data_IF_851932612651
#
_entry.id   IF_851932612651
#
_cell.length_a   1.000
_cell.length_b   1.000
_cell.length_c   1.000
_cell.angle_alpha   90.00
_cell.angle_beta   90.00
_cell.angle_gamma   90.00
#
_symmetry.space_group_name_H-M   'P 1'
#
loop_
_entity.id
_entity.type
_entity.pdbx_description
1 polymer ?
2 non-polymer ?
3 non-polymer ?
4 water ?
#
# COMPACT_ATOMS: atom_id res chain seq x y z
N UNK A 4 -17.15 -11.66 -23.81
CA UNK A 4 -16.23 -11.89 -22.62
C UNK A 4 -16.37 -10.73 -21.62
N UNK A 5 -17.03 -10.95 -20.46
CA UNK A 5 -17.42 -9.85 -19.57
C UNK A 5 -16.18 -9.23 -18.89
N UNK A 6 -16.25 -7.95 -18.59
CA UNK A 6 -15.17 -7.29 -17.82
C UNK A 6 -15.35 -7.64 -16.35
N UNK A 7 -14.26 -7.87 -15.61
CA UNK A 7 -14.40 -8.28 -14.23
C UNK A 7 -14.83 -7.15 -13.31
N UNK A 8 -15.49 -7.55 -12.22
CA UNK A 8 -15.96 -6.66 -11.12
C UNK A 8 -14.97 -6.76 -9.95
N UNK A 9 -14.21 -7.86 -9.91
CA UNK A 9 -13.22 -8.15 -8.84
C UNK A 9 -12.05 -8.93 -9.43
N UNK A 10 -10.84 -8.65 -8.94
CA UNK A 10 -9.62 -9.39 -9.30
C UNK A 10 -8.96 -9.86 -8.02
N UNK A 11 -8.07 -10.81 -8.15
CA UNK A 11 -7.18 -11.13 -7.03
C UNK A 11 -5.76 -10.73 -7.37
N UNK A 12 -5.12 -10.22 -6.31
CA UNK A 12 -3.76 -9.65 -6.38
C UNK A 12 -2.92 -10.40 -5.36
N UNK A 13 -1.79 -10.92 -5.79
CA UNK A 13 -0.72 -11.46 -4.95
C UNK A 13 0.32 -10.38 -4.72
N UNK A 14 0.68 -10.21 -3.46
CA UNK A 14 1.80 -9.36 -3.05
C UNK A 14 2.82 -10.25 -2.39
N UNK A 15 4.07 -10.20 -2.84
CA UNK A 15 5.16 -10.90 -2.16
C UNK A 15 6.24 -9.91 -1.76
N UNK A 16 6.81 -10.08 -0.58
CA UNK A 16 8.01 -9.35 -0.20
C UNK A 16 9.03 -10.34 0.33
N UNK A 17 10.24 -10.22 -0.16
CA UNK A 17 11.33 -11.09 0.30
C UNK A 17 12.65 -10.37 0.28
N UNK A 18 13.27 -10.26 1.43
CA UNK A 18 14.68 -9.83 1.53
C UNK A 18 15.52 -11.08 1.33
N UNK A 19 16.20 -11.13 0.21
CA UNK A 19 16.90 -12.36 -0.25
C UNK A 19 18.28 -12.47 0.41
N UNK A 20 18.72 -11.49 1.16
CA UNK A 20 20.02 -11.61 1.87
C UNK A 20 21.19 -11.81 0.93
N UNK A 21 21.09 -11.23 -0.28
CA UNK A 21 22.17 -11.21 -1.29
C UNK A 21 22.58 -12.65 -1.64
N UNK A 22 21.63 -13.60 -1.61
CA UNK A 22 21.89 -15.00 -1.98
C UNK A 22 20.93 -15.36 -3.07
N UNK A 23 21.33 -16.21 -4.03
CA UNK A 23 20.37 -16.71 -4.99
C UNK A 23 19.31 -17.58 -4.32
N UNK A 24 18.12 -17.63 -4.91
CA UNK A 24 17.02 -18.38 -4.35
C UNK A 24 17.28 -19.88 -4.53
N UNK A 25 16.56 -20.71 -3.79
CA UNK A 25 16.62 -22.14 -4.04
C UNK A 25 15.87 -22.47 -5.33
N UNK A 26 15.94 -23.73 -5.76
CA UNK A 26 15.39 -24.09 -7.09
C UNK A 26 13.86 -24.04 -7.11
N UNK A 27 13.21 -24.22 -5.97
CA UNK A 27 11.75 -24.21 -5.90
C UNK A 27 11.28 -23.13 -4.92
N UNK A 28 10.46 -22.21 -5.42
CA UNK A 28 9.91 -21.13 -4.56
C UNK A 28 8.40 -21.10 -4.70
N UNK A 29 7.80 -22.13 -5.28
CA UNK A 29 6.34 -22.14 -5.51
C UNK A 29 5.48 -21.94 -4.24
N UNK A 30 5.97 -22.37 -3.07
CA UNK A 30 5.21 -22.22 -1.79
C UNK A 30 4.89 -20.75 -1.55
N UNK A 31 5.78 -19.85 -1.98
CA UNK A 31 5.54 -18.40 -1.82
C UNK A 31 4.27 -17.98 -2.57
N UNK A 32 4.19 -18.34 -3.86
CA UNK A 32 3.11 -17.88 -4.76
C UNK A 32 1.81 -18.63 -4.44
N UNK A 33 1.91 -19.77 -3.76
CA UNK A 33 0.73 -20.54 -3.31
C UNK A 33 0.25 -20.09 -1.92
N UNK A 34 0.91 -19.15 -1.28
CA UNK A 34 0.49 -18.70 0.08
C UNK A 34 0.45 -19.89 1.04
N UNK A 35 1.51 -20.69 1.05
CA UNK A 35 1.68 -21.89 1.92
C UNK A 35 2.77 -21.61 2.95
N UNK A 36 2.52 -22.01 4.20
CA UNK A 36 3.52 -21.94 5.26
C UNK A 36 2.82 -21.66 6.54
N UNK A 37 3.21 -20.57 7.19
CA UNK A 37 2.63 -20.13 8.48
C UNK A 37 1.67 -18.96 8.23
N UNK A 38 0.76 -18.73 9.16
CA UNK A 38 -0.07 -17.56 9.17
C UNK A 38 -1.40 -17.89 8.56
N UNK A 39 -1.96 -16.92 7.85
CA UNK A 39 -3.27 -17.04 7.16
C UNK A 39 -2.99 -17.52 5.74
N UNK A 40 -3.13 -18.82 5.51
CA UNK A 40 -2.69 -19.48 4.29
C UNK A 40 -3.88 -19.75 3.38
N UNK A 41 -3.52 -20.00 2.13
CA UNK A 41 -4.51 -20.22 1.06
C UNK A 41 -4.91 -21.71 1.02
N UNK A 42 -6.17 -21.97 0.74
CA UNK A 42 -6.68 -23.35 0.68
C UNK A 42 -6.05 -24.10 -0.51
N UNK A 43 -5.75 -25.37 -0.28
CA UNK A 43 -5.15 -26.25 -1.31
C UNK A 43 -6.02 -26.29 -2.57
N UNK A 44 -7.32 -26.19 -2.40
CA UNK A 44 -8.28 -26.32 -3.53
C UNK A 44 -8.10 -25.16 -4.53
N UNK A 45 -7.40 -24.09 -4.14
CA UNK A 45 -7.18 -22.92 -5.01
C UNK A 45 -5.83 -22.98 -5.70
N UNK A 46 -5.03 -24.00 -5.50
CA UNK A 46 -3.63 -23.97 -5.96
C UNK A 46 -3.47 -23.73 -7.46
N UNK A 47 -4.39 -24.24 -8.28
CA UNK A 47 -4.22 -24.08 -9.73
C UNK A 47 -4.83 -22.78 -10.22
N UNK A 48 -5.56 -22.06 -9.37
CA UNK A 48 -6.30 -20.87 -9.80
C UNK A 48 -5.31 -19.72 -9.80
N UNK A 49 -5.01 -19.11 -10.95
CA UNK A 49 -4.04 -18.04 -10.99
C UNK A 49 -4.64 -16.79 -10.37
N UNK A 50 -3.80 -16.03 -9.67
CA UNK A 50 -4.17 -14.65 -9.33
C UNK A 50 -4.15 -13.85 -10.61
N UNK A 51 -4.88 -12.77 -10.66
CA UNK A 51 -4.92 -11.87 -11.82
C UNK A 51 -3.61 -11.14 -12.00
N UNK A 52 -3.05 -10.66 -10.89
CA UNK A 52 -1.82 -9.83 -10.90
C UNK A 52 -0.94 -10.37 -9.78
N UNK A 53 0.34 -10.51 -10.05
CA UNK A 53 1.37 -10.86 -9.06
C UNK A 53 2.36 -9.73 -8.99
N UNK A 54 2.56 -9.20 -7.77
CA UNK A 54 3.50 -8.11 -7.50
C UNK A 54 4.53 -8.62 -6.55
N UNK A 55 5.80 -8.61 -6.98
CA UNK A 55 6.91 -9.29 -6.26
C UNK A 55 7.97 -8.26 -5.88
N UNK A 56 8.09 -7.97 -4.59
CA UNK A 56 9.09 -7.03 -4.09
C UNK A 56 10.22 -7.81 -3.50
N UNK A 57 11.42 -7.48 -3.89
CA UNK A 57 12.63 -8.06 -3.26
C UNK A 57 13.51 -6.93 -2.75
N UNK A 58 14.28 -7.30 -1.76
CA UNK A 58 15.34 -6.47 -1.17
C UNK A 58 16.59 -7.32 -1.07
N UNK A 59 17.75 -6.68 -1.09
CA UNK A 59 19.01 -7.44 -1.10
C UNK A 59 18.98 -8.50 -2.19
N UNK A 60 18.46 -8.13 -3.35
CA UNK A 60 18.29 -9.05 -4.49
C UNK A 60 19.57 -9.08 -5.30
N UNK A 61 20.24 -10.27 -5.37
CA UNK A 61 21.55 -10.34 -6.07
C UNK A 61 21.41 -10.65 -7.55
N UNK A 62 20.22 -10.90 -8.03
CA UNK A 62 19.99 -11.39 -9.40
C UNK A 62 19.88 -10.24 -10.37
N UNK A 63 20.13 -10.51 -11.64
CA UNK A 63 19.78 -9.55 -12.67
C UNK A 63 18.25 -9.57 -12.83
N UNK A 64 17.69 -8.55 -13.48
CA UNK A 64 16.26 -8.53 -13.80
C UNK A 64 15.93 -9.76 -14.65
N UNK A 65 16.78 -10.07 -15.64
CA UNK A 65 16.49 -11.21 -16.52
C UNK A 65 16.46 -12.49 -15.69
N UNK A 66 17.45 -12.70 -14.86
CA UNK A 66 17.54 -13.93 -14.05
C UNK A 66 16.29 -14.09 -13.17
N UNK A 67 15.89 -13.02 -12.51
CA UNK A 67 14.71 -13.12 -11.61
C UNK A 67 13.41 -13.30 -12.40
N UNK A 68 13.20 -12.57 -13.50
CA UNK A 68 12.04 -12.75 -14.36
C UNK A 68 11.90 -14.21 -14.81
N UNK A 69 13.02 -14.80 -15.25
CA UNK A 69 13.10 -16.24 -15.63
C UNK A 69 12.44 -17.07 -14.52
N UNK A 70 12.97 -16.94 -13.31
CA UNK A 70 12.57 -17.75 -12.15
C UNK A 70 11.11 -17.51 -11.85
N UNK A 71 10.71 -16.24 -11.81
CA UNK A 71 9.31 -15.94 -11.44
C UNK A 71 8.36 -16.53 -12.48
N UNK A 72 8.57 -16.26 -13.76
CA UNK A 72 7.64 -16.72 -14.79
C UNK A 72 7.57 -18.25 -14.82
N UNK A 73 8.72 -18.92 -14.69
CA UNK A 73 8.80 -20.40 -14.62
C UNK A 73 7.92 -20.90 -13.48
N UNK A 74 8.10 -20.32 -12.30
CA UNK A 74 7.40 -20.74 -11.06
C UNK A 74 5.89 -20.62 -11.27
N UNK A 75 5.42 -19.50 -11.83
CA UNK A 75 3.98 -19.31 -12.04
C UNK A 75 3.50 -20.29 -13.11
N UNK A 76 4.27 -20.48 -14.17
CA UNK A 76 3.82 -21.42 -15.23
C UNK A 76 3.70 -22.82 -14.64
N UNK A 77 4.62 -23.24 -13.78
CA UNK A 77 4.56 -24.57 -13.17
C UNK A 77 3.30 -24.70 -12.31
N UNK A 78 2.95 -23.66 -11.57
CA UNK A 78 1.77 -23.67 -10.66
C UNK A 78 0.48 -23.69 -11.47
N UNK A 79 0.39 -22.82 -12.45
CA UNK A 79 -0.92 -22.42 -13.04
C UNK A 79 -1.07 -22.91 -14.48
N UNK A 80 0.02 -23.29 -15.13
CA UNK A 80 0.07 -23.62 -16.58
C UNK A 80 -0.25 -22.38 -17.41
N UNK A 81 -0.10 -21.17 -16.85
CA UNK A 81 -0.30 -19.89 -17.56
C UNK A 81 1.04 -19.22 -17.71
N UNK A 82 1.30 -18.68 -18.89
CA UNK A 82 2.50 -17.88 -19.17
C UNK A 82 2.13 -16.41 -18.90
N UNK A 83 2.63 -15.87 -17.80
CA UNK A 83 2.24 -14.51 -17.39
C UNK A 83 2.99 -13.49 -18.22
N UNK A 84 2.39 -12.33 -18.39
CA UNK A 84 2.99 -11.20 -19.10
C UNK A 84 3.65 -10.27 -18.10
N UNK A 85 4.78 -9.73 -18.48
CA UNK A 85 5.47 -8.78 -17.62
C UNK A 85 4.88 -7.40 -17.82
N UNK A 86 4.29 -6.79 -16.79
CA UNK A 86 3.70 -5.44 -16.82
C UNK A 86 4.80 -4.43 -16.62
N UNK A 87 5.63 -4.64 -15.61
CA UNK A 87 6.67 -3.67 -15.26
C UNK A 87 7.71 -4.36 -14.40
N UNK A 88 8.93 -3.87 -14.50
CA UNK A 88 10.03 -4.26 -13.57
C UNK A 88 10.85 -3.01 -13.31
N UNK A 89 11.20 -2.75 -12.07
CA UNK A 89 12.01 -1.58 -11.72
C UNK A 89 12.91 -1.92 -10.57
N UNK A 90 14.17 -1.55 -10.66
CA UNK A 90 15.19 -1.86 -9.66
C UNK A 90 15.92 -0.60 -9.26
N UNK A 91 16.07 -0.36 -7.96
CA UNK A 91 17.00 0.65 -7.38
C UNK A 91 17.98 -0.13 -6.55
N UNK A 92 19.25 -0.09 -6.91
CA UNK A 92 20.30 -0.84 -6.21
C UNK A 92 19.88 -2.30 -6.16
N UNK A 93 19.61 -2.84 -4.99
CA UNK A 93 19.18 -4.24 -4.82
C UNK A 93 17.74 -4.34 -4.34
N UNK A 94 16.96 -3.31 -4.59
CA UNK A 94 15.53 -3.24 -4.29
C UNK A 94 14.75 -3.33 -5.59
N UNK A 95 13.83 -4.25 -5.71
CA UNK A 95 13.21 -4.53 -7.02
C UNK A 95 11.72 -4.80 -6.88
N UNK A 96 11.00 -4.38 -7.87
CA UNK A 96 9.58 -4.70 -8.00
C UNK A 96 9.30 -5.29 -9.37
N UNK A 97 8.56 -6.38 -9.43
CA UNK A 97 8.08 -7.04 -10.67
C UNK A 97 6.59 -7.13 -10.61
N UNK A 98 5.92 -6.72 -11.70
CA UNK A 98 4.47 -6.90 -11.82
C UNK A 98 4.23 -7.82 -13.01
N UNK A 99 3.53 -8.92 -12.75
CA UNK A 99 3.13 -9.90 -13.77
C UNK A 99 1.61 -9.95 -13.79
N UNK A 100 1.01 -10.16 -14.95
CA UNK A 100 -0.45 -10.28 -15.08
C UNK A 100 -0.82 -11.38 -16.03
N UNK A 101 -2.00 -11.97 -15.83
CA UNK A 101 -2.60 -12.93 -16.79
C UNK A 101 -2.54 -12.30 -18.18
N UNK A 102 -2.31 -13.10 -19.23
CA UNK A 102 -2.36 -12.55 -20.60
C UNK A 102 -3.70 -11.91 -21.00
N UNK A 103 -4.79 -12.41 -20.47
CA UNK A 103 -6.15 -11.90 -20.78
C UNK A 103 -6.24 -10.44 -20.31
N UNK A 104 -5.34 -9.98 -19.43
CA UNK A 104 -5.41 -8.61 -18.87
C UNK A 104 -4.55 -7.61 -19.61
N UNK A 105 -3.83 -8.08 -20.62
CA UNK A 105 -2.83 -7.21 -21.28
C UNK A 105 -3.46 -5.93 -21.83
N UNK A 106 -4.68 -6.01 -22.38
CA UNK A 106 -5.40 -4.86 -23.00
C UNK A 106 -6.40 -4.25 -22.00
N UNK A 107 -6.28 -4.60 -20.72
CA UNK A 107 -7.02 -3.93 -19.61
C UNK A 107 -6.07 -3.03 -18.85
N UNK A 108 -4.77 -3.19 -19.04
CA UNK A 108 -3.73 -2.50 -18.27
C UNK A 108 -3.16 -1.37 -19.11
N UNK A 109 -3.09 -0.18 -18.55
CA UNK A 109 -2.50 0.94 -19.30
C UNK A 109 -1.90 1.94 -18.32
N UNK A 110 -1.31 3.01 -18.82
CA UNK A 110 -0.77 4.11 -17.98
C UNK A 110 0.19 3.52 -16.96
N UNK A 111 1.14 2.73 -17.38
CA UNK A 111 2.09 2.09 -16.47
C UNK A 111 3.14 3.12 -16.12
N UNK A 112 3.37 3.34 -14.82
CA UNK A 112 4.41 4.24 -14.28
C UNK A 112 5.33 3.47 -13.34
N UNK A 113 6.61 3.86 -13.32
CA UNK A 113 7.60 3.33 -12.39
C UNK A 113 8.34 4.50 -11.81
N UNK A 114 8.82 4.35 -10.57
CA UNK A 114 9.70 5.35 -9.99
C UNK A 114 10.45 4.76 -8.82
N UNK A 115 11.41 5.49 -8.30
CA UNK A 115 12.13 5.06 -7.09
C UNK A 115 12.40 6.31 -6.27
N UNK A 116 12.64 6.10 -5.01
CA UNK A 116 13.08 7.13 -4.06
C UNK A 116 14.26 6.57 -3.31
N UNK A 117 15.35 7.35 -3.23
CA UNK A 117 16.54 7.07 -2.43
C UNK A 117 16.40 7.77 -1.10
N UNK A 118 16.42 7.06 0.03
CA UNK A 118 16.24 7.74 1.34
C UNK A 118 17.58 8.18 1.92
N UNK A 119 17.55 9.05 2.93
CA UNK A 119 18.79 9.35 3.70
C UNK A 119 19.62 10.45 3.03
N UNK A 120 20.79 10.75 3.62
CA UNK A 120 21.74 11.83 3.16
C UNK A 120 23.16 11.35 3.45
N UNK A 121 24.07 11.44 2.47
CA UNK A 121 25.53 11.17 2.60
C UNK A 121 25.76 9.73 3.11
N UNK A 122 26.23 9.57 4.37
CA UNK A 122 26.34 8.28 5.12
C UNK A 122 25.17 7.34 4.82
N UNK A 123 23.94 7.86 4.93
CA UNK A 123 22.66 7.11 4.96
C UNK A 123 22.03 7.07 3.55
N UNK A 124 22.65 7.68 2.54
CA UNK A 124 22.23 7.51 1.12
C UNK A 124 23.13 6.45 0.47
N UNK A 125 22.53 5.42 -0.13
CA UNK A 125 23.28 4.52 -1.02
C UNK A 125 22.76 3.11 -1.02
N UNK A 126 21.88 2.74 -0.07
CA UNK A 126 21.26 1.42 -0.27
C UNK A 126 19.78 1.26 0.09
N UNK A 127 19.20 2.20 0.86
CA UNK A 127 17.79 2.11 1.30
C UNK A 127 16.93 3.01 0.40
N UNK A 128 15.66 2.67 0.31
CA UNK A 128 14.71 3.46 -0.46
C UNK A 128 13.58 2.61 -0.90
N UNK A 129 12.97 3.01 -1.99
CA UNK A 129 11.78 2.32 -2.46
C UNK A 129 11.68 2.33 -3.95
N UNK A 130 11.01 1.34 -4.54
CA UNK A 130 10.61 1.34 -5.95
C UNK A 130 9.11 1.21 -5.97
N UNK A 131 8.51 1.67 -7.03
CA UNK A 131 7.07 1.52 -7.18
C UNK A 131 6.61 1.42 -8.59
N UNK A 132 5.41 0.90 -8.72
CA UNK A 132 4.74 0.74 -10.00
C UNK A 132 3.30 1.20 -9.82
N UNK A 133 2.74 1.88 -10.81
CA UNK A 133 1.29 2.08 -10.92
C UNK A 133 0.76 1.82 -12.32
N UNK A 134 -0.52 1.56 -12.39
CA UNK A 134 -1.18 1.40 -13.71
C UNK A 134 -2.67 1.50 -13.46
N UNK A 135 -3.38 1.65 -14.57
CA UNK A 135 -4.84 1.52 -14.58
C UNK A 135 -5.17 0.09 -14.97
N UNK A 136 -6.12 -0.53 -14.31
CA UNK A 136 -6.73 -1.80 -14.69
C UNK A 136 -8.19 -1.44 -14.99
N UNK A 137 -8.55 -1.36 -16.27
CA UNK A 137 -9.86 -0.80 -16.69
C UNK A 137 -10.05 0.54 -15.96
N UNK A 138 -11.13 0.71 -15.20
CA UNK A 138 -11.44 2.01 -14.57
C UNK A 138 -10.78 2.19 -13.22
N UNK A 139 -9.90 1.28 -12.79
CA UNK A 139 -9.39 1.26 -11.41
C UNK A 139 -7.91 1.53 -11.45
N UNK A 140 -7.45 2.44 -10.61
CA UNK A 140 -6.00 2.76 -10.49
C UNK A 140 -5.41 1.88 -9.38
N UNK A 141 -4.24 1.34 -9.64
CA UNK A 141 -3.53 0.44 -8.72
C UNK A 141 -2.12 0.97 -8.54
N UNK A 142 -1.68 1.09 -7.30
CA UNK A 142 -0.30 1.47 -6.99
C UNK A 142 0.36 0.49 -6.06
N UNK A 143 1.67 0.29 -6.25
CA UNK A 143 2.44 -0.72 -5.51
C UNK A 143 3.76 -0.14 -5.14
N UNK A 144 4.12 -0.23 -3.87
CA UNK A 144 5.41 0.29 -3.35
C UNK A 144 6.12 -0.81 -2.61
N UNK A 145 7.36 -1.03 -2.99
CA UNK A 145 8.29 -1.93 -2.29
C UNK A 145 9.36 -1.08 -1.66
N UNK A 146 9.42 -1.00 -0.35
CA UNK A 146 10.43 -0.19 0.34
C UNK A 146 11.33 -1.06 1.19
N UNK A 147 12.59 -0.70 1.24
CA UNK A 147 13.59 -1.27 2.17
C UNK A 147 13.99 -0.12 3.08
N UNK A 148 13.45 -0.08 4.29
CA UNK A 148 13.69 1.04 5.20
C UNK A 148 14.93 0.79 6.05
N UNK A 149 15.33 1.82 6.77
CA UNK A 149 16.55 1.82 7.60
C UNK A 149 16.47 0.66 8.58
N UNK A 150 17.59 -0.03 8.79
CA UNK A 150 17.70 -1.18 9.72
C UNK A 150 18.05 -0.71 11.13
N UNK A 151 17.89 -1.61 12.08
CA UNK A 151 18.39 -1.41 13.44
C UNK A 151 17.27 -1.14 14.41
N UNK A 152 17.24 -1.84 15.53
CA UNK A 152 16.15 -1.68 16.52
C UNK A 152 16.00 -0.24 17.02
N UNK A 153 17.09 0.53 17.06
CA UNK A 153 17.11 1.89 17.68
C UNK A 153 16.60 2.95 16.69
N UNK A 154 16.34 2.58 15.44
CA UNK A 154 16.11 3.58 14.36
C UNK A 154 14.65 3.61 13.88
N UNK A 155 13.69 3.41 14.75
CA UNK A 155 12.29 3.48 14.29
C UNK A 155 11.96 4.88 13.75
N UNK A 156 12.47 5.95 14.38
CA UNK A 156 12.14 7.30 13.89
C UNK A 156 12.69 7.52 12.49
N UNK A 157 13.88 6.99 12.19
CA UNK A 157 14.45 7.08 10.82
C UNK A 157 13.55 6.34 9.83
N UNK A 158 13.06 5.16 10.22
CA UNK A 158 12.13 4.43 9.36
C UNK A 158 10.91 5.31 9.08
N UNK A 159 10.38 5.97 10.10
CA UNK A 159 9.18 6.81 9.91
C UNK A 159 9.50 7.94 8.94
N UNK A 160 10.70 8.49 9.06
CA UNK A 160 11.14 9.57 8.16
C UNK A 160 11.28 8.98 6.74
N UNK A 161 11.83 7.79 6.64
CA UNK A 161 11.99 7.16 5.30
C UNK A 161 10.60 7.04 4.67
N UNK A 162 9.60 6.56 5.41
CA UNK A 162 8.22 6.44 4.92
C UNK A 162 7.73 7.78 4.38
N UNK A 163 7.92 8.86 5.14
CA UNK A 163 7.35 10.17 4.70
C UNK A 163 8.09 10.62 3.43
N UNK A 164 9.41 10.44 3.37
CA UNK A 164 10.14 10.80 2.12
C UNK A 164 9.61 10.00 0.92
N UNK A 165 9.40 8.71 1.09
CA UNK A 165 8.93 7.86 -0.02
C UNK A 165 7.54 8.36 -0.46
N UNK A 166 6.68 8.54 0.55
CA UNK A 166 5.28 9.01 0.40
C UNK A 166 5.28 10.30 -0.44
N UNK A 167 6.19 11.22 -0.11
CA UNK A 167 6.23 12.56 -0.73
C UNK A 167 6.76 12.51 -2.16
N UNK A 168 7.80 11.73 -2.36
CA UNK A 168 8.66 11.94 -3.54
C UNK A 168 8.48 10.86 -4.59
N UNK A 169 7.78 9.77 -4.29
CA UNK A 169 7.58 8.74 -5.29
C UNK A 169 6.54 9.24 -6.28
N UNK A 170 6.91 9.33 -7.55
CA UNK A 170 6.05 9.97 -8.57
C UNK A 170 5.34 8.91 -9.38
N UNK A 171 4.23 8.44 -8.86
CA UNK A 171 3.41 7.43 -9.55
C UNK A 171 2.03 8.00 -9.85
N UNK A 172 1.26 7.33 -10.68
CA UNK A 172 -0.13 7.69 -10.93
C UNK A 172 -0.27 8.94 -11.74
N UNK A 173 -1.44 9.53 -11.71
CA UNK A 173 -1.85 10.61 -12.64
C UNK A 173 -1.21 11.91 -12.18
N UNK A 174 -0.25 12.43 -12.94
CA UNK A 174 0.49 13.66 -12.57
C UNK A 174 -0.44 14.87 -12.54
N UNK A 175 -1.61 14.82 -13.15
CA UNK A 175 -2.61 15.92 -13.02
C UNK A 175 -3.16 16.05 -11.60
N UNK A 176 -3.02 14.98 -10.79
CA UNK A 176 -3.44 15.02 -9.37
C UNK A 176 -2.38 15.72 -8.54
N UNK A 177 -2.04 16.95 -8.91
CA UNK A 177 -0.80 17.58 -8.41
C UNK A 177 -0.84 17.80 -6.91
N UNK A 178 -1.96 18.08 -6.23
CA UNK A 178 -1.93 18.28 -4.78
C UNK A 178 -1.76 16.98 -3.99
N UNK A 179 -1.85 15.86 -4.68
CA UNK A 179 -2.00 14.55 -4.01
C UNK A 179 -0.74 13.71 -4.13
N UNK A 180 -0.36 13.13 -2.99
CA UNK A 180 0.74 12.15 -2.93
C UNK A 180 0.19 10.76 -3.25
N UNK A 181 1.08 9.78 -3.26
CA UNK A 181 0.64 8.42 -3.60
C UNK A 181 -0.44 7.89 -2.66
N UNK A 182 -0.52 8.40 -1.43
CA UNK A 182 -1.56 7.88 -0.51
C UNK A 182 -2.98 8.30 -0.92
N UNK A 183 -3.15 9.12 -1.96
CA UNK A 183 -4.46 9.52 -2.46
C UNK A 183 -4.63 9.22 -3.94
N UNK A 184 -3.61 8.77 -4.65
CA UNK A 184 -3.73 8.70 -6.14
C UNK A 184 -4.39 7.43 -6.64
N UNK A 185 -4.55 6.40 -5.81
CA UNK A 185 -4.99 5.09 -6.29
C UNK A 185 -6.23 4.58 -5.60
N UNK A 186 -7.06 3.88 -6.36
CA UNK A 186 -8.20 3.16 -5.81
C UNK A 186 -7.69 2.19 -4.74
N UNK A 187 -6.60 1.50 -5.06
CA UNK A 187 -5.96 0.55 -4.14
C UNK A 187 -4.46 0.80 -4.18
N UNK A 188 -3.87 1.00 -3.02
CA UNK A 188 -2.42 1.18 -2.89
C UNK A 188 -1.91 0.08 -1.97
N UNK A 189 -0.91 -0.67 -2.39
CA UNK A 189 -0.26 -1.74 -1.59
C UNK A 189 1.15 -1.29 -1.34
N UNK A 190 1.53 -1.27 -0.06
CA UNK A 190 2.88 -0.85 0.37
C UNK A 190 3.47 -1.99 1.19
N UNK A 191 4.59 -2.50 0.76
CA UNK A 191 5.18 -3.71 1.34
C UNK A 191 6.68 -3.55 1.30
N UNK A 192 7.37 -4.50 1.90
CA UNK A 192 8.82 -4.51 1.87
C UNK A 192 9.44 -5.00 3.15
N UNK A 193 10.75 -4.85 3.18
CA UNK A 193 11.50 -4.96 4.43
C UNK A 193 11.43 -3.61 5.12
N UNK A 194 10.36 -3.42 5.87
CA UNK A 194 10.12 -2.18 6.58
C UNK A 194 11.00 -2.10 7.80
N UNK A 195 11.55 -3.21 8.27
CA UNK A 195 12.65 -3.21 9.25
C UNK A 195 12.23 -2.76 10.63
N UNK A 196 10.94 -2.67 10.93
CA UNK A 196 10.51 -2.47 12.33
C UNK A 196 10.72 -3.74 13.15
N UNK A 197 11.12 -3.55 14.38
CA UNK A 197 11.56 -4.64 15.26
C UNK A 197 10.61 -4.80 16.44
N UNK A 198 10.79 -5.94 17.09
CA UNK A 198 10.12 -6.22 18.39
C UNK A 198 11.02 -5.60 19.45
N UNK A 199 10.52 -4.55 20.10
CA UNK A 199 11.32 -3.71 21.03
C UNK A 199 11.19 -4.27 22.45
N UNK A 200 11.97 -5.31 22.73
CA UNK A 200 12.09 -5.95 24.04
C UNK A 200 13.57 -5.92 24.35
N UNK A 201 13.94 -6.02 25.65
CA UNK A 201 15.34 -6.01 26.02
C UNK A 201 16.10 -7.16 25.38
N UNK A 202 17.38 -6.95 25.03
CA UNK A 202 18.21 -7.92 24.28
C UNK A 202 18.42 -9.20 25.10
N UNK A 203 18.38 -9.10 26.44
CA UNK A 203 18.56 -10.25 27.36
C UNK A 203 17.24 -11.05 27.49
N UNK A 204 16.16 -10.62 26.84
CA UNK A 204 14.96 -11.45 26.65
C UNK A 204 15.03 -12.28 25.36
N UNK A 205 16.15 -12.35 24.66
CA UNK A 205 16.24 -13.03 23.36
C UNK A 205 15.75 -14.46 23.48
N UNK A 206 16.22 -15.20 24.48
CA UNK A 206 15.88 -16.62 24.56
C UNK A 206 14.41 -16.76 24.95
N UNK A 207 13.91 -15.86 25.78
CA UNK A 207 12.47 -15.87 26.14
C UNK A 207 11.66 -15.68 24.86
N UNK A 208 12.06 -14.72 24.03
CA UNK A 208 11.31 -14.46 22.77
C UNK A 208 11.31 -15.71 21.87
N UNK A 209 12.45 -16.36 21.73
CA UNK A 209 12.57 -17.60 20.95
C UNK A 209 11.61 -18.67 21.47
N UNK A 210 11.53 -18.84 22.80
CA UNK A 210 10.64 -19.88 23.37
C UNK A 210 9.17 -19.49 23.12
N UNK A 211 8.80 -18.20 23.16
CA UNK A 211 7.43 -17.79 22.79
C UNK A 211 7.10 -18.16 21.34
N UNK A 212 8.08 -17.91 20.45
CA UNK A 212 7.90 -18.24 19.03
C UNK A 212 7.71 -19.76 18.86
N UNK A 213 8.51 -20.56 19.55
CA UNK A 213 8.38 -22.04 19.45
C UNK A 213 7.01 -22.51 19.95
N UNK A 214 6.41 -21.78 20.87
CA UNK A 214 5.06 -22.10 21.40
C UNK A 214 3.95 -21.49 20.54
N UNK A 215 4.34 -20.77 19.48
CA UNK A 215 3.40 -20.02 18.61
C UNK A 215 2.54 -19.05 19.41
N UNK A 216 3.14 -18.40 20.40
CA UNK A 216 2.48 -17.42 21.28
C UNK A 216 3.05 -16.08 20.90
N UNK A 217 2.37 -15.40 19.99
CA UNK A 217 2.91 -14.14 19.41
C UNK A 217 2.35 -12.91 20.10
N UNK A 218 1.36 -13.00 20.98
CA UNK A 218 0.66 -11.81 21.51
C UNK A 218 1.61 -10.86 22.25
N UNK A 219 2.46 -11.38 23.13
CA UNK A 219 3.34 -10.53 23.95
C UNK A 219 4.49 -10.00 23.08
N UNK A 220 4.73 -10.61 21.91
CA UNK A 220 5.73 -10.04 20.99
C UNK A 220 5.09 -8.92 20.14
N UNK A 221 3.90 -9.20 19.58
CA UNK A 221 3.25 -8.22 18.68
C UNK A 221 2.95 -6.94 19.46
N UNK A 222 2.67 -7.03 20.76
CA UNK A 222 2.38 -5.82 21.55
C UNK A 222 3.63 -4.93 21.65
N UNK A 223 4.82 -5.43 21.27
CA UNK A 223 6.07 -4.63 21.26
C UNK A 223 6.56 -4.41 19.83
N UNK A 224 5.80 -4.84 18.83
CA UNK A 224 6.23 -4.60 17.42
C UNK A 224 6.15 -3.11 17.13
N UNK A 225 7.29 -2.56 16.67
CA UNK A 225 7.41 -1.12 16.48
C UNK A 225 6.46 -0.61 15.42
N UNK A 226 6.18 -1.36 14.39
CA UNK A 226 5.27 -0.87 13.34
C UNK A 226 3.84 -0.80 13.91
N UNK A 227 3.38 -1.79 14.64
CA UNK A 227 2.04 -1.72 15.25
C UNK A 227 2.00 -0.55 16.26
N UNK A 228 3.04 -0.35 17.05
CA UNK A 228 2.96 0.69 18.12
C UNK A 228 3.08 2.05 17.44
N UNK A 229 3.96 2.25 16.49
CA UNK A 229 4.06 3.54 15.77
C UNK A 229 2.77 3.87 15.02
N UNK A 230 2.14 2.88 14.40
CA UNK A 230 0.85 3.07 13.70
C UNK A 230 -0.24 3.44 14.72
N UNK A 231 -0.22 2.84 15.91
CA UNK A 231 -1.30 3.12 16.90
C UNK A 231 -1.13 4.55 17.42
N UNK A 232 0.11 5.06 17.45
CA UNK A 232 0.39 6.44 17.91
C UNK A 232 0.36 7.42 16.72
N UNK A 233 -0.03 6.96 15.53
CA UNK A 233 -0.21 7.82 14.35
C UNK A 233 1.11 8.47 13.96
N UNK A 234 2.21 7.72 14.07
CA UNK A 234 3.55 8.23 13.70
C UNK A 234 3.90 7.81 12.28
N UNK A 235 3.18 6.84 11.69
CA UNK A 235 3.54 6.28 10.38
C UNK A 235 2.36 5.51 9.84
N UNK A 236 2.28 5.40 8.52
CA UNK A 236 1.25 4.60 7.85
C UNK A 236 -0.17 4.96 8.30
N UNK A 237 -0.41 6.23 8.49
CA UNK A 237 -1.75 6.69 8.86
C UNK A 237 -2.72 6.29 7.76
N UNK A 238 -3.85 5.70 8.16
CA UNK A 238 -4.97 5.29 7.30
C UNK A 238 -4.65 4.11 6.43
N UNK A 239 -3.58 3.37 6.72
CA UNK A 239 -3.35 2.07 6.07
C UNK A 239 -3.86 0.95 6.93
N UNK A 240 -4.10 -0.19 6.30
CA UNK A 240 -4.58 -1.44 6.95
C UNK A 240 -3.46 -2.48 6.89
N UNK A 241 -3.43 -3.38 7.87
CA UNK A 241 -2.59 -4.58 7.83
C UNK A 241 -3.43 -5.70 8.39
N UNK A 242 -3.34 -6.87 7.77
CA UNK A 242 -4.00 -8.10 8.28
C UNK A 242 -3.29 -8.53 9.57
N UNK A 243 -4.03 -9.14 10.50
CA UNK A 243 -3.44 -9.65 11.73
C UNK A 243 -2.33 -10.61 11.40
N UNK A 244 -1.23 -10.48 12.11
CA UNK A 244 -0.06 -11.35 11.96
C UNK A 244 -0.24 -12.62 12.79
N UNK A 245 -0.17 -13.76 12.15
CA UNK A 245 -0.36 -15.08 12.82
C UNK A 245 0.77 -16.02 12.42
N UNK A 246 1.88 -15.50 11.91
CA UNK A 246 3.08 -16.25 11.51
C UNK A 246 4.24 -15.79 12.40
N UNK A 247 5.26 -16.63 12.51
CA UNK A 247 6.42 -16.29 13.35
C UNK A 247 7.19 -15.15 12.73
N UNK A 248 7.94 -14.40 13.54
CA UNK A 248 8.90 -13.43 13.01
C UNK A 248 9.69 -13.98 11.84
N UNK A 249 9.88 -13.12 10.81
CA UNK A 249 10.48 -13.55 9.55
C UNK A 249 11.97 -13.26 9.49
N UNK A 250 12.52 -12.72 10.55
CA UNK A 250 13.93 -12.28 10.62
C UNK A 250 14.35 -12.46 12.09
N UNK A 251 15.61 -12.75 12.42
CA UNK A 251 16.71 -13.05 11.54
C UNK A 251 17.05 -14.52 11.71
N UNK A 252 16.99 -15.32 10.65
CA UNK A 252 17.23 -16.79 10.66
C UNK A 252 18.68 -17.10 10.30
N UNK A 253 19.19 -18.17 10.89
CA UNK A 253 20.36 -18.86 10.29
C UNK A 253 19.93 -19.37 8.92
N UNK A 254 20.77 -19.20 7.90
CA UNK A 254 20.48 -19.71 6.55
C UNK A 254 20.46 -21.24 6.51
N UNK A 255 19.69 -21.82 5.60
CA UNK A 255 19.64 -23.24 5.21
C UNK A 255 18.82 -24.06 6.21
N UNK A 256 18.32 -23.45 7.29
CA UNK A 256 17.31 -24.06 8.18
C UNK A 256 16.27 -22.99 8.49
N UNK A 257 15.15 -23.32 9.16
CA UNK A 257 14.35 -22.28 9.86
C UNK A 257 14.33 -22.59 11.35
N UNK A 258 15.26 -23.43 11.80
CA UNK A 258 15.16 -23.94 13.19
C UNK A 258 15.79 -22.97 14.17
N UNK A 259 16.57 -21.99 13.67
CA UNK A 259 17.37 -21.13 14.54
C UNK A 259 17.21 -19.66 14.11
N UNK A 260 16.92 -18.85 15.10
CA UNK A 260 17.05 -17.39 15.02
C UNK A 260 18.46 -17.00 15.40
N UNK A 261 19.12 -16.21 14.56
CA UNK A 261 20.49 -15.71 14.77
C UNK A 261 20.38 -14.26 15.20
N UNK A 262 20.36 -14.03 16.48
CA UNK A 262 20.11 -12.69 17.03
C UNK A 262 21.31 -11.98 17.66
N UNK A 263 22.36 -12.75 17.98
CA UNK A 263 23.52 -12.23 18.77
C UNK A 263 24.29 -11.21 17.93
N UNK A 264 24.93 -10.25 18.59
CA UNK A 264 25.73 -9.21 17.90
C UNK A 264 27.01 -9.87 17.37
N UNK A 265 27.39 -9.43 16.18
CA UNK A 265 28.55 -9.94 15.42
C UNK A 265 29.22 -8.76 14.71
N UNK A 266 30.51 -8.87 14.37
CA UNK A 266 31.12 -7.82 13.54
C UNK A 266 30.29 -7.57 12.29
N UNK A 267 29.78 -8.63 11.66
CA UNK A 267 28.99 -8.58 10.41
C UNK A 267 27.71 -7.76 10.62
N UNK A 268 27.21 -7.66 11.86
CA UNK A 268 25.98 -6.87 12.14
C UNK A 268 26.31 -5.47 12.66
N UNK A 269 27.58 -5.04 12.63
CA UNK A 269 27.94 -3.79 13.29
C UNK A 269 27.78 -3.88 14.78
N UNK A 270 27.95 -5.06 15.33
CA UNK A 270 27.79 -5.30 16.78
C UNK A 270 26.38 -4.91 17.24
N UNK A 271 25.39 -5.22 16.40
CA UNK A 271 23.95 -5.00 16.69
C UNK A 271 23.28 -6.35 16.95
N UNK A 272 22.38 -6.39 17.92
CA UNK A 272 21.48 -7.52 18.13
C UNK A 272 20.37 -7.39 17.10
N UNK A 273 19.92 -8.53 16.65
CA UNK A 273 18.74 -8.65 15.77
C UNK A 273 17.76 -9.61 16.44
N UNK A 274 17.07 -9.13 17.44
CA UNK A 274 16.03 -9.95 18.08
C UNK A 274 15.00 -10.29 16.99
N UNK A 275 14.38 -11.46 17.08
CA UNK A 275 13.37 -11.90 16.13
C UNK A 275 12.31 -10.83 15.96
N UNK A 276 12.03 -10.49 14.71
CA UNK A 276 11.17 -9.37 14.33
C UNK A 276 10.34 -9.67 13.08
N UNK A 277 9.25 -8.94 12.98
CA UNK A 277 8.42 -8.94 11.77
C UNK A 277 8.88 -7.80 10.87
N UNK A 278 10.05 -7.98 10.27
CA UNK A 278 10.61 -6.92 9.39
C UNK A 278 9.79 -6.78 8.12
N UNK A 279 9.15 -7.84 7.65
CA UNK A 279 8.70 -8.04 6.27
C UNK A 279 7.20 -7.98 6.22
N UNK A 280 6.61 -6.95 5.60
CA UNK A 280 5.20 -6.61 5.87
C UNK A 280 4.49 -6.23 4.61
N UNK A 281 3.18 -6.34 4.62
CA UNK A 281 2.30 -5.87 3.55
C UNK A 281 1.19 -5.06 4.19
N UNK A 282 1.03 -3.85 3.73
CA UNK A 282 -0.06 -2.95 4.14
C UNK A 282 -0.80 -2.45 2.91
N UNK A 283 -2.00 -1.93 3.11
CA UNK A 283 -2.73 -1.37 1.97
C UNK A 283 -3.62 -0.23 2.40
N UNK A 284 -4.02 0.55 1.43
CA UNK A 284 -4.99 1.64 1.63
C UNK A 284 -5.83 1.68 0.38
N UNK A 285 -7.13 1.58 0.52
CA UNK A 285 -8.05 1.66 -0.60
C UNK A 285 -8.99 2.82 -0.35
N UNK A 286 -9.53 3.39 -1.41
CA UNK A 286 -10.53 4.47 -1.27
C UNK A 286 -11.72 3.93 -0.49
N UNK A 287 -12.44 4.87 0.18
CA UNK A 287 -13.56 4.48 1.00
C UNK A 287 -14.62 3.71 0.21
N UNK A 288 -15.13 2.66 0.84
CA UNK A 288 -16.27 1.84 0.36
C UNK A 288 -15.93 1.16 -0.96
N UNK A 289 -14.63 0.89 -1.20
CA UNK A 289 -14.24 -0.02 -2.29
C UNK A 289 -13.96 -1.38 -1.65
N UNK A 290 -14.40 -2.42 -2.29
CA UNK A 290 -14.17 -3.80 -1.82
C UNK A 290 -12.67 -4.08 -1.85
N UNK A 291 -12.14 -4.50 -0.71
CA UNK A 291 -10.76 -5.05 -0.61
C UNK A 291 -10.77 -6.00 0.55
N UNK A 292 -10.41 -7.23 0.32
CA UNK A 292 -10.41 -8.24 1.41
C UNK A 292 -9.11 -9.02 1.34
N UNK A 293 -8.37 -9.03 2.43
CA UNK A 293 -7.15 -9.86 2.52
C UNK A 293 -7.54 -11.33 2.66
N UNK A 294 -7.06 -12.15 1.73
CA UNK A 294 -7.38 -13.60 1.66
C UNK A 294 -6.26 -14.42 2.32
N UNK A 295 -5.04 -13.89 2.39
CA UNK A 295 -3.88 -14.63 2.95
C UNK A 295 -2.86 -13.60 3.43
N UNK A 296 -2.15 -13.95 4.47
CA UNK A 296 -1.03 -13.13 4.98
C UNK A 296 -0.19 -14.06 5.82
N UNK A 297 1.01 -14.37 5.30
CA UNK A 297 1.82 -15.36 6.00
C UNK A 297 3.22 -15.44 5.49
N UNK A 298 3.94 -16.43 5.93
CA UNK A 298 5.35 -16.57 5.54
C UNK A 298 5.60 -18.01 5.12
N UNK A 299 6.56 -18.18 4.24
CA UNK A 299 6.94 -19.55 3.83
C UNK A 299 7.83 -20.15 4.89
N UNK A 300 7.83 -21.47 4.91
CA UNK A 300 8.62 -22.28 5.85
C UNK A 300 9.77 -23.00 5.16
N UNK A 301 9.73 -23.14 3.84
CA UNK A 301 10.60 -24.05 3.07
C UNK A 301 11.57 -23.32 2.14
N UNK A 302 11.71 -22.00 2.26
CA UNK A 302 12.65 -21.20 1.43
C UNK A 302 13.64 -20.59 2.42
N UNK A 303 14.89 -21.08 2.39
CA UNK A 303 15.85 -20.92 3.52
C UNK A 303 17.18 -20.32 3.09
N UNK A 304 17.27 -19.77 1.87
CA UNK A 304 18.56 -19.23 1.37
C UNK A 304 18.91 -17.90 2.03
N UNK A 305 17.90 -17.19 2.53
CA UNK A 305 18.07 -15.88 3.13
C UNK A 305 17.96 -15.95 4.65
N UNK A 306 18.41 -14.93 5.34
CA UNK A 306 18.15 -14.73 6.77
C UNK A 306 16.74 -14.16 7.01
N UNK A 307 16.00 -13.86 5.95
CA UNK A 307 14.56 -13.58 6.03
C UNK A 307 13.76 -14.67 5.37
N UNK A 308 12.56 -14.96 5.86
CA UNK A 308 11.58 -15.74 5.10
C UNK A 308 10.74 -14.84 4.23
N UNK A 309 10.38 -15.29 3.02
CA UNK A 309 9.40 -14.61 2.21
C UNK A 309 8.06 -14.46 2.90
N UNK A 310 7.39 -13.37 2.61
CA UNK A 310 6.03 -13.07 3.09
C UNK A 310 5.14 -12.94 1.88
N UNK A 311 3.94 -13.46 1.99
CA UNK A 311 2.87 -13.36 0.98
C UNK A 311 1.64 -12.73 1.58
N UNK A 312 0.93 -12.01 0.75
CA UNK A 312 -0.42 -11.55 1.04
C UNK A 312 -1.21 -11.59 -0.25
N UNK A 313 -2.45 -11.97 -0.14
CA UNK A 313 -3.36 -11.94 -1.29
C UNK A 313 -4.64 -11.22 -0.94
N UNK A 314 -5.21 -10.60 -1.97
CA UNK A 314 -6.36 -9.72 -1.84
C UNK A 314 -7.36 -9.95 -2.95
N UNK A 315 -8.65 -9.86 -2.60
CA UNK A 315 -9.73 -9.69 -3.60
C UNK A 315 -10.05 -8.19 -3.63
N UNK A 316 -9.90 -7.54 -4.80
CA UNK A 316 -10.01 -6.09 -4.97
C UNK A 316 -11.08 -5.77 -6.00
N UNK A 317 -12.00 -4.90 -5.61
CA UNK A 317 -13.02 -4.38 -6.50
C UNK A 317 -12.42 -3.56 -7.61
N UNK A 318 -12.90 -3.79 -8.85
CA UNK A 318 -12.47 -3.03 -10.03
C UNK A 318 -13.73 -2.65 -10.79
N UNK A 319 -13.58 -1.62 -11.59
CA UNK A 319 -14.68 -1.09 -12.40
C UNK A 319 -14.28 -1.11 -13.85
N UNK A 320 -15.29 -0.99 -14.73
CA UNK A 320 -15.14 -1.03 -16.21
C UNK A 320 -14.61 0.31 -16.71
N UNK A 321 -14.20 0.35 -17.97
CA UNK A 321 -13.89 1.60 -18.71
C UNK A 321 -15.20 2.08 -19.37
N UNK A 322 -16.01 2.85 -18.65
CA UNK A 322 -17.40 3.23 -19.02
C UNK A 322 -17.45 4.22 -20.19
N UNK A 323 -18.29 3.91 -21.19
CA UNK A 323 -18.65 4.83 -22.32
C UNK A 323 -20.16 5.06 -22.28
N UNK A 324 -20.56 6.31 -22.34
CA UNK A 324 -21.98 6.63 -22.59
C UNK A 324 -22.06 7.40 -23.91
N UNK A 325 -23.29 7.67 -24.34
CA UNK A 325 -23.58 8.48 -25.56
C UNK A 325 -23.02 9.89 -25.37
N UNK A 326 -23.00 10.38 -24.12
CA UNK A 326 -22.43 11.71 -23.75
C UNK A 326 -20.94 11.52 -23.39
N UNK A 327 -20.58 11.44 -22.10
CA UNK A 327 -19.16 11.36 -21.72
C UNK A 327 -18.63 9.94 -21.93
N UNK A 328 -17.31 9.71 -22.13
CA UNK A 328 -16.29 10.77 -22.27
C UNK A 328 -16.37 11.71 -23.50
N UNK A 329 -15.94 12.95 -23.30
CA UNK A 329 -15.82 13.98 -24.34
C UNK A 329 -16.88 15.02 -24.24
N UNK A 330 -17.75 14.89 -23.24
CA UNK A 330 -18.72 15.95 -22.87
C UNK A 330 -19.22 15.62 -21.46
N UNK A 331 -19.99 16.53 -20.88
CA UNK A 331 -20.68 16.30 -19.59
C UNK A 331 -22.02 15.61 -19.88
N UNK A 332 -22.67 15.10 -18.83
CA UNK A 332 -24.02 14.50 -18.93
C UNK A 332 -24.91 15.29 -17.97
N UNK A 333 -25.75 16.17 -18.51
CA UNK A 333 -26.50 17.18 -17.72
C UNK A 333 -27.44 16.48 -16.74
N UNK A 334 -27.65 15.17 -16.87
CA UNK A 334 -28.54 14.41 -15.95
C UNK A 334 -27.79 14.11 -14.64
N UNK A 335 -26.48 14.40 -14.59
CA UNK A 335 -25.64 14.18 -13.39
C UNK A 335 -25.22 15.47 -12.72
N UNK A 336 -25.17 15.50 -11.38
CA UNK A 336 -24.56 16.63 -10.66
C UNK A 336 -24.14 16.18 -9.26
N UNK A 337 -23.09 16.82 -8.77
CA UNK A 337 -22.64 16.67 -7.36
C UNK A 337 -22.62 18.05 -6.71
N UNK A 338 -23.39 18.17 -5.65
CA UNK A 338 -23.47 19.39 -4.81
C UNK A 338 -22.89 19.05 -3.43
N UNK A 339 -21.89 19.85 -3.02
CA UNK A 339 -21.35 19.87 -1.63
C UNK A 339 -22.03 21.04 -0.89
N UNK A 340 -22.72 20.75 0.21
CA UNK A 340 -23.56 21.73 0.94
C UNK A 340 -23.13 21.83 2.40
N UNK A 341 -23.05 23.06 2.90
CA UNK A 341 -22.75 23.34 4.33
C UNK A 341 -21.43 22.66 4.72
N UNK A 342 -20.45 22.81 3.86
CA UNK A 342 -19.17 22.12 4.13
C UNK A 342 -18.26 23.04 4.92
N UNK A 343 -17.44 22.43 5.76
CA UNK A 343 -16.35 23.17 6.40
C UNK A 343 -15.16 22.25 6.63
N UNK A 344 -14.02 22.91 6.56
CA UNK A 344 -12.73 22.28 6.85
C UNK A 344 -12.32 22.76 8.24
N UNK A 345 -11.82 21.86 9.06
CA UNK A 345 -11.19 22.17 10.35
C UNK A 345 -9.71 21.90 10.17
N UNK A 346 -8.87 22.91 10.34
CA UNK A 346 -7.43 22.72 10.07
C UNK A 346 -6.63 22.93 11.34
N UNK A 347 -5.56 22.20 11.47
CA UNK A 347 -4.62 22.32 12.61
C UNK A 347 -3.63 23.49 12.43
N UNK A 348 -3.56 24.12 11.28
CA UNK A 348 -2.60 25.21 10.97
C UNK A 348 -2.82 26.44 11.84
N UNK A 349 -1.73 27.16 12.05
CA UNK A 349 -1.74 28.44 12.80
C UNK A 349 -1.74 29.61 11.82
N UNK A 350 -1.62 29.35 10.51
CA UNK A 350 -1.56 30.42 9.47
C UNK A 350 -2.93 31.09 9.35
N UNK A 351 -3.01 32.26 8.72
CA UNK A 351 -4.30 33.00 8.59
C UNK A 351 -4.57 33.43 7.14
N UNK A 352 -3.94 32.79 6.14
CA UNK A 352 -4.32 32.93 4.71
C UNK A 352 -5.82 32.59 4.54
N UNK A 353 -6.39 33.02 3.42
CA UNK A 353 -7.66 32.47 2.93
C UNK A 353 -7.36 31.11 2.27
N UNK A 354 -8.36 30.26 2.25
CA UNK A 354 -8.25 28.91 1.63
C UNK A 354 -9.32 28.75 0.57
N UNK A 355 -9.01 27.96 -0.45
CA UNK A 355 -9.95 27.47 -1.47
C UNK A 355 -9.80 25.96 -1.56
N UNK A 356 -10.81 25.34 -2.16
CA UNK A 356 -10.75 23.89 -2.43
C UNK A 356 -10.46 23.62 -3.89
N UNK A 357 -9.87 22.45 -4.11
CA UNK A 357 -9.91 21.84 -5.46
C UNK A 357 -10.55 20.47 -5.36
N UNK A 358 -11.43 20.14 -6.31
CA UNK A 358 -12.12 18.85 -6.43
C UNK A 358 -11.53 18.15 -7.64
N UNK A 359 -10.92 17.00 -7.44
CA UNK A 359 -10.32 16.21 -8.53
C UNK A 359 -11.01 14.87 -8.63
N UNK A 360 -11.35 14.45 -9.82
CA UNK A 360 -11.96 13.13 -9.99
C UNK A 360 -11.94 12.78 -11.47
N UNK A 361 -11.73 11.49 -11.75
CA UNK A 361 -11.85 10.91 -13.11
C UNK A 361 -13.26 11.13 -13.66
N UNK A 362 -14.26 11.34 -12.79
CA UNK A 362 -15.65 11.56 -13.25
C UNK A 362 -15.86 13.00 -13.73
N UNK A 363 -14.86 13.88 -13.60
CA UNK A 363 -14.93 15.30 -14.09
C UNK A 363 -14.00 15.46 -15.28
N UNK A 364 -14.32 16.40 -16.16
CA UNK A 364 -13.47 16.65 -17.35
C UNK A 364 -12.11 17.19 -16.88
N UNK A 365 -12.13 18.01 -15.84
CA UNK A 365 -10.92 18.56 -15.20
C UNK A 365 -11.29 19.04 -13.80
N UNK A 366 -10.27 19.29 -13.03
CA UNK A 366 -10.47 19.62 -11.59
C UNK A 366 -11.19 20.96 -11.49
N UNK A 367 -11.86 21.13 -10.37
CA UNK A 367 -12.71 22.31 -10.09
C UNK A 367 -12.18 23.04 -8.88
N UNK A 368 -11.98 24.35 -9.02
CA UNK A 368 -11.44 25.24 -7.96
C UNK A 368 -12.57 26.10 -7.41
N UNK A 369 -12.83 25.99 -6.10
CA UNK A 369 -13.90 26.73 -5.39
C UNK A 369 -13.45 28.18 -5.20
N UNK A 370 -14.43 29.00 -4.80
CA UNK A 370 -14.20 30.33 -4.18
C UNK A 370 -13.49 30.11 -2.86
N UNK A 371 -12.90 31.17 -2.34
CA UNK A 371 -12.35 31.17 -0.97
C UNK A 371 -13.46 30.94 0.06
N UNK A 372 -13.14 30.19 1.09
CA UNK A 372 -14.01 29.97 2.24
C UNK A 372 -13.94 31.14 3.21
N UNK A 373 -14.79 31.11 4.23
CA UNK A 373 -14.84 32.12 5.32
C UNK A 373 -14.20 31.50 6.56
N UNK A 374 -13.09 32.08 6.99
CA UNK A 374 -12.32 31.66 8.17
C UNK A 374 -13.06 32.07 9.45
N UNK A 375 -13.23 31.15 10.39
CA UNK A 375 -13.64 31.50 11.77
C UNK A 375 -12.68 30.80 12.73
N UNK A 376 -12.68 31.20 13.99
CA UNK A 376 -11.93 30.53 15.10
C UNK A 376 -12.82 29.45 15.72
N UNK A 377 -12.32 28.21 15.85
CA UNK A 377 -12.95 27.13 16.65
C UNK A 377 -12.74 27.34 18.15
N UNK A 378 -13.62 26.78 18.98
CA UNK A 378 -13.69 27.01 20.45
C UNK A 378 -12.41 26.51 21.15
N UNK A 379 -11.72 25.51 20.56
CA UNK A 379 -10.53 24.86 21.18
C UNK A 379 -9.25 25.30 20.44
N UNK A 380 -9.26 26.46 19.75
CA UNK A 380 -8.05 27.07 19.16
C UNK A 380 -7.95 26.99 17.63
N UNK A 381 -8.77 26.16 16.97
CA UNK A 381 -8.54 25.67 15.56
C UNK A 381 -8.96 26.70 14.51
N UNK A 382 -8.52 26.48 13.28
CA UNK A 382 -9.10 27.22 12.13
C UNK A 382 -10.25 26.40 11.53
N UNK A 383 -11.41 27.04 11.40
CA UNK A 383 -12.59 26.47 10.70
C UNK A 383 -12.76 27.29 9.44
N UNK A 384 -12.77 26.65 8.30
CA UNK A 384 -13.00 27.33 7.03
C UNK A 384 -14.38 26.92 6.52
N UNK A 385 -15.30 27.88 6.43
CA UNK A 385 -16.72 27.60 6.03
C UNK A 385 -16.90 27.86 4.53
N UNK A 386 -17.56 26.96 3.81
CA UNK A 386 -17.80 27.17 2.36
C UNK A 386 -19.28 27.46 2.07
N UNK A 387 -20.12 27.16 3.04
CA UNK A 387 -21.56 27.44 2.99
C UNK A 387 -22.21 26.60 1.90
N UNK A 388 -22.95 27.26 1.01
CA UNK A 388 -23.63 26.66 -0.16
C UNK A 388 -23.02 27.35 -1.39
N UNK A 389 -21.77 27.80 -1.24
CA UNK A 389 -21.02 28.60 -2.24
C UNK A 389 -20.30 27.66 -3.21
N UNK A 390 -20.19 26.36 -2.92
CA UNK A 390 -19.25 25.47 -3.68
C UNK A 390 -19.80 25.22 -5.08
N UNK A 391 -18.92 25.18 -6.12
CA UNK A 391 -19.34 24.98 -7.50
C UNK A 391 -20.07 23.66 -7.64
N UNK A 392 -21.13 23.60 -8.44
CA UNK A 392 -21.85 22.32 -8.73
C UNK A 392 -20.98 21.51 -9.68
N UNK A 393 -20.64 20.25 -9.33
CA UNK A 393 -19.70 19.44 -10.14
C UNK A 393 -20.51 18.70 -11.19
N UNK A 394 -19.98 18.73 -12.42
CA UNK A 394 -20.68 18.20 -13.61
C UNK A 394 -19.95 16.96 -14.07
N UNK A 395 -20.42 15.75 -13.67
CA UNK A 395 -19.76 14.53 -14.08
C UNK A 395 -20.00 14.28 -15.57
N UNK A 396 -19.09 13.51 -16.16
CA UNK A 396 -19.04 13.19 -17.60
C UNK A 396 -20.11 12.18 -17.96
N UNK A 397 -20.52 11.41 -16.97
CA UNK A 397 -21.47 10.28 -17.12
C UNK A 397 -22.43 10.33 -15.93
N UNK A 398 -23.72 10.19 -16.17
CA UNK A 398 -24.79 10.35 -15.13
C UNK A 398 -25.28 8.99 -14.65
N UNK A 399 -24.97 7.93 -15.40
CA UNK A 399 -25.46 6.58 -15.09
C UNK A 399 -25.05 6.26 -13.66
N UNK A 400 -26.00 5.90 -12.77
CA UNK A 400 -25.66 5.58 -11.38
C UNK A 400 -24.76 4.36 -11.24
N UNK A 401 -24.81 3.40 -12.15
CA UNK A 401 -23.87 2.24 -12.13
C UNK A 401 -22.41 2.71 -12.28
N UNK A 402 -22.21 3.85 -12.88
CA UNK A 402 -20.85 4.44 -12.98
C UNK A 402 -20.68 5.37 -11.79
N UNK A 403 -21.58 6.32 -11.59
CA UNK A 403 -21.25 7.48 -10.73
C UNK A 403 -21.12 7.03 -9.29
N UNK A 404 -21.93 6.09 -8.82
CA UNK A 404 -21.92 5.69 -7.41
C UNK A 404 -20.59 4.95 -7.07
N UNK A 405 -19.85 4.50 -8.08
CA UNK A 405 -18.53 3.87 -7.86
C UNK A 405 -17.37 4.87 -7.88
N UNK A 406 -17.63 6.17 -8.00
CA UNK A 406 -16.54 7.14 -8.16
C UNK A 406 -16.21 7.77 -6.81
N UNK A 407 -15.15 8.55 -6.81
CA UNK A 407 -14.60 9.23 -5.63
C UNK A 407 -14.18 10.63 -6.02
N UNK A 408 -14.32 11.56 -5.07
CA UNK A 408 -13.87 12.96 -5.22
C UNK A 408 -12.71 13.14 -4.27
N UNK A 409 -11.54 13.45 -4.81
CA UNK A 409 -10.39 13.93 -4.01
C UNK A 409 -10.57 15.41 -3.74
N UNK A 410 -10.28 15.83 -2.51
CA UNK A 410 -10.39 17.24 -2.09
C UNK A 410 -9.03 17.69 -1.58
N UNK A 411 -8.55 18.82 -2.09
CA UNK A 411 -7.40 19.54 -1.53
C UNK A 411 -7.90 20.89 -1.05
N UNK A 412 -7.44 21.29 0.13
CA UNK A 412 -7.66 22.67 0.63
C UNK A 412 -6.33 23.38 0.49
N UNK A 413 -6.35 24.47 -0.29
CA UNK A 413 -5.11 25.19 -0.67
C UNK A 413 -5.12 26.63 -0.15
N UNK A 414 -3.96 27.09 0.26
CA UNK A 414 -3.75 28.51 0.64
C UNK A 414 -3.90 29.40 -0.60
N UNK A 415 -4.70 30.44 -0.50
CA UNK A 415 -4.79 31.49 -1.55
C UNK A 415 -3.43 32.18 -1.74
N UNK A 416 -2.64 32.34 -0.67
CA UNK A 416 -1.36 33.11 -0.66
C UNK A 416 -0.30 32.32 -1.42
N UNK A 417 -0.27 30.99 -1.23
CA UNK A 417 0.90 30.18 -1.69
C UNK A 417 0.47 29.15 -2.73
N UNK A 418 -0.83 28.87 -2.85
CA UNK A 418 -1.39 27.78 -3.71
C UNK A 418 -0.85 26.42 -3.25
N UNK A 419 -0.35 26.30 -2.04
CA UNK A 419 0.17 25.02 -1.50
C UNK A 419 -1.02 24.33 -0.84
N UNK A 420 -1.15 23.01 -0.97
CA UNK A 420 -2.16 22.19 -0.23
C UNK A 420 -1.79 22.13 1.24
N UNK A 421 -2.77 22.38 2.10
CA UNK A 421 -2.67 22.18 3.55
C UNK A 421 -3.33 20.87 3.95
N UNK A 422 -4.04 20.21 3.05
CA UNK A 422 -4.72 18.97 3.42
C UNK A 422 -5.40 18.36 2.20
N UNK A 423 -5.38 17.05 2.21
CA UNK A 423 -5.94 16.22 1.15
C UNK A 423 -6.79 15.14 1.76
N UNK A 424 -7.90 14.82 1.10
CA UNK A 424 -8.79 13.73 1.50
C UNK A 424 -9.60 13.21 0.33
N UNK A 425 -10.51 12.31 0.64
CA UNK A 425 -11.26 11.60 -0.39
C UNK A 425 -12.66 11.30 0.10
N UNK A 426 -13.63 11.57 -0.74
CA UNK A 426 -15.06 11.29 -0.49
C UNK A 426 -15.58 10.25 -1.47
N UNK A 427 -16.19 9.18 -0.97
CA UNK A 427 -16.84 8.19 -1.85
C UNK A 427 -18.22 8.72 -2.31
N UNK A 428 -18.58 8.41 -3.54
CA UNK A 428 -19.97 8.67 -4.04
C UNK A 428 -20.86 7.44 -3.89
N UNK A 429 -20.43 6.43 -3.14
CA UNK A 429 -21.20 5.18 -2.89
C UNK A 429 -22.24 5.45 -1.81
N UNK A 430 -23.21 6.32 -2.12
CA UNK A 430 -24.15 6.87 -1.13
C UNK A 430 -25.29 5.90 -0.84
N UNK A 431 -25.95 6.11 0.28
CA UNK A 431 -27.15 5.38 0.69
C UNK A 431 -28.34 5.80 -0.17
N UNK A 432 -28.30 6.94 -0.81
CA UNK A 432 -29.44 7.55 -1.55
C UNK A 432 -28.94 8.60 -2.51
N UNK A 433 -29.69 8.85 -3.59
CA UNK A 433 -29.45 9.97 -4.51
C UNK A 433 -30.55 11.02 -4.28
N UNK A 434 -30.29 12.24 -4.75
CA UNK A 434 -31.28 13.35 -4.66
C UNK A 434 -31.61 13.55 -3.18
N UNK A 435 -30.68 13.27 -2.27
CA UNK A 435 -30.90 13.28 -0.82
C UNK A 435 -29.66 13.91 -0.17
N UNK A 436 -29.82 14.86 0.75
CA UNK A 436 -28.66 15.46 1.44
C UNK A 436 -28.15 14.42 2.42
N UNK A 437 -26.85 14.09 2.33
CA UNK A 437 -26.29 13.05 3.19
C UNK A 437 -24.96 13.53 3.77
N UNK A 438 -24.64 13.13 5.01
CA UNK A 438 -23.38 13.54 5.61
C UNK A 438 -22.20 12.94 4.82
N UNK A 439 -21.17 13.76 4.66
CA UNK A 439 -19.84 13.28 4.17
C UNK A 439 -18.76 13.71 5.15
N UNK A 440 -17.62 13.06 5.03
CA UNK A 440 -16.52 13.27 5.97
C UNK A 440 -15.26 12.67 5.34
N UNK A 441 -14.15 13.39 5.45
CA UNK A 441 -12.81 12.77 5.27
C UNK A 441 -11.85 13.44 6.25
N UNK A 442 -10.91 12.68 6.80
CA UNK A 442 -9.75 13.32 7.40
C UNK A 442 -8.94 14.00 6.28
N UNK A 443 -8.19 15.00 6.66
CA UNK A 443 -7.28 15.68 5.73
C UNK A 443 -5.86 15.41 6.20
N UNK A 444 -4.99 15.08 5.26
CA UNK A 444 -3.57 14.85 5.56
C UNK A 444 -2.72 15.72 4.64
N UNK A 445 -1.46 15.90 5.03
CA UNK A 445 -0.48 16.55 4.13
C UNK A 445 0.84 15.89 4.45
N UNK A 446 1.54 15.47 3.40
CA UNK A 446 2.72 14.62 3.57
C UNK A 446 2.37 13.42 4.46
N UNK A 447 1.15 12.93 4.33
CA UNK A 447 0.72 11.71 5.01
C UNK A 447 0.44 11.92 6.48
N UNK A 448 0.61 13.13 7.05
CA UNK A 448 0.26 13.41 8.45
C UNK A 448 -1.08 14.15 8.54
N UNK A 449 -1.79 13.93 9.64
CA UNK A 449 -3.12 14.54 9.85
C UNK A 449 -2.98 16.05 9.97
N UNK A 450 -3.74 16.78 9.19
CA UNK A 450 -3.73 18.27 9.24
C UNK A 450 -5.12 18.82 9.53
N UNK A 451 -6.15 18.00 9.52
CA UNK A 451 -7.51 18.54 9.66
C UNK A 451 -8.54 17.54 9.22
N UNK A 452 -9.71 18.08 9.00
CA UNK A 452 -10.91 17.33 8.59
C UNK A 452 -11.76 18.18 7.67
N UNK A 453 -12.54 17.47 6.85
CA UNK A 453 -13.53 18.09 5.95
C UNK A 453 -14.84 17.35 6.14
N UNK A 454 -15.90 18.12 6.41
CA UNK A 454 -17.22 17.48 6.64
C UNK A 454 -18.29 18.40 6.13
N UNK A 455 -19.45 17.78 5.87
CA UNK A 455 -20.55 18.57 5.31
C UNK A 455 -21.58 17.62 4.82
N UNK A 456 -22.33 18.05 3.80
CA UNK A 456 -23.33 17.19 3.15
C UNK A 456 -23.12 17.20 1.66
N UNK A 457 -23.59 16.12 1.06
CA UNK A 457 -23.54 15.91 -0.40
C UNK A 457 -24.98 15.68 -0.86
N UNK A 458 -25.22 16.05 -2.10
CA UNK A 458 -26.47 15.69 -2.82
C UNK A 458 -26.05 15.29 -4.22
N UNK A 459 -26.30 14.02 -4.54
CA UNK A 459 -25.88 13.40 -5.82
C UNK A 459 -27.08 13.16 -6.70
N UNK A 460 -27.06 13.76 -7.89
CA UNK A 460 -28.04 13.54 -9.00
C UNK A 460 -27.45 12.54 -10.00
N UNK A 461 -28.13 11.41 -10.23
CA UNK A 461 -27.76 10.48 -11.30
C UNK A 461 -28.95 10.48 -12.27
N UNK A 462 -28.81 9.78 -13.38
CA UNK A 462 -29.92 9.58 -14.35
C UNK A 462 -31.05 8.73 -13.74
N UNK A 463 -30.86 8.08 -12.59
CA UNK A 463 -32.00 7.30 -12.03
C UNK A 463 -32.69 8.03 -10.86
X LIG B 1 -25.51 5.45 -27.72
X LIG B 1 -24.01 2.98 -25.01
X LIG B 1 -22.93 4.87 -26.08
X LIG B 1 -21.82 4.04 -26.71
X LIG B 1 -25.42 4.34 -26.76
X LIG B 1 -26.69 5.75 -28.52
X LIG B 1 -27.87 6.13 -27.62
X LIG B 1 -24.21 4.09 -26.00
X LIG B 1 -19.31 0.02 -25.74
X LIG B 1 -20.05 1.14 -25.32
X LIG B 1 -20.50 2.00 -26.34
X LIG B 1 -26.38 6.95 -29.42
X LIG B 1 -21.92 2.60 -26.36
X LIG B 1 -22.61 2.35 -25.07
X LIG B 1 -27.07 4.56 -29.42
X LIG B 1 -19.77 2.27 -27.24
X LIG B 1 -26.36 3.62 -26.60
X LIG C 1 -12.50 3.01 -9.24
X LIG C 1 -12.59 1.61 -9.78
X LIG C 1 -13.46 2.95 -7.79
X LIG C 1 -13.62 4.02 -10.17
X LIG D 1 -10.16 9.30 -8.84
X LIG D 1 -11.37 9.81 -9.62
X LIG D 1 -8.79 10.27 -9.43
X LIG D 1 -10.26 10.10 -7.32
X LIG E 1 -8.96 9.60 3.71
X LIG E 1 -8.17 9.66 2.39
X LIG E 1 -8.35 8.25 4.65
X LIG E 1 -10.57 9.00 3.32
#
# INVERSE_FOLDING_TARGET
SMEQPEPDMITIFIGTWNMGNAPPPKKITSWFLSKGQGKTRDDSADYIPHDIYVIGTQEDPLSEKEWLEILKHSLQEITSVTFKTVAIHTLWNIRIVVLAKPEHENRISHICTDNVKTGIANTLGNKGAVGVSFMFNGTSLGFVNSHLTSGSEKKLRRNQNYMNILRFLALGDKKLSPFNITHRFTHLFWFGDLNYRVDLPTWEAETIIQKIKQQQYADLLSHDQLLTERREQKVFLHFEEEEITFAPTYRFERLTRDKYAYTKQKATGMKYNLPSWCDRVLWKSYPLVHVVCQSYGSTSDIMTSDHSPVFATFEAGVTSQFVSKNGPGTVDSQGQIEFLRCYATLKTKSQTKFYLEFHSSCLESFVKSQEGENEEGSEGELVVKFGETLPKLKPIISDPEYLLDQHILISIKSSDSDESYGEGCIALRLEATETQLPIYTPLTHHGELTGHFQGEIKLQTSQ
K0V N1 C4 C5 C6 C7 C8 C10 N C O C1 C11 C2 C3 C9 O1 O2
DMS S O C1 C2
DMS S O C1 C2
DMS S O C1 C2
#
